data_IF_592944287351
#
_entry.id   IF_592944287351
#
_cell.length_a   1.000
_cell.length_b   1.000
_cell.length_c   1.000
_cell.angle_alpha   90.00
_cell.angle_beta   90.00
_cell.angle_gamma   90.00
#
_symmetry.space_group_name_H-M   'P 1'
#
loop_
_entity.id
_entity.type
_entity.pdbx_description
1 polymer ?
#
# COMPACT_ATOMS: atom_id res chain seq x y z
N UNK A 1 -27.92 12.54 -4.85
CA UNK A 1 -26.79 11.77 -4.35
C UNK A 1 -25.87 13.25 -4.37
N UNK A 2 -25.30 13.06 -3.04
CA UNK A 2 -24.93 14.47 -2.40
C UNK A 2 -23.14 14.28 -3.20
N UNK A 3 -22.40 15.47 -3.92
CA UNK A 3 -21.30 15.74 -4.15
C UNK A 3 -20.73 16.44 -2.41
N UNK A 4 -19.49 15.15 -2.31
CA UNK A 4 -18.88 15.82 -0.99
C UNK A 4 -17.80 17.12 -1.91
N UNK A 5 -18.04 18.14 -0.94
CA UNK A 5 -17.56 19.74 -1.54
C UNK A 5 -16.93 19.94 0.11
N UNK A 6 -15.87 20.34 -0.58
CA UNK A 6 -14.96 20.83 0.99
C UNK A 6 -15.43 22.62 1.03
N UNK A 7 -15.82 23.54 0.23
CA UNK A 7 -15.87 24.37 0.39
C UNK A 7 -14.92 25.34 -0.27
N UNK A 8 -13.65 25.28 -0.66
CA UNK A 8 -12.80 25.37 -1.19
C UNK A 8 -12.50 24.87 -2.74
N UNK A 9 -11.97 25.97 -3.51
CA UNK A 9 -12.50 25.80 -5.21
C UNK A 9 -11.32 26.50 -5.93
N UNK A 10 -10.91 25.52 -6.97
CA UNK A 10 -10.03 25.78 -8.02
C UNK A 10 -10.24 26.10 -9.62
N UNK A 11 -10.63 26.95 -9.84
CA UNK A 11 -11.39 27.81 -11.11
C UNK A 11 -9.89 27.35 -11.91
N UNK A 12 -10.59 27.12 -13.27
CA UNK A 12 -9.71 27.02 -14.61
C UNK A 12 -10.30 27.86 -15.46
N UNK A 13 -9.15 28.14 -16.11
CA UNK A 13 -10.02 29.40 -17.74
C UNK A 13 -10.68 29.18 -18.50
N UNK A 14 -11.40 28.06 -18.44
CA UNK A 14 -12.49 27.00 -19.23
C UNK A 14 -13.96 27.43 -18.82
N UNK A 15 -13.82 28.26 -17.50
CA UNK A 15 -15.27 27.96 -16.52
C UNK A 15 -14.92 26.97 -15.28
N UNK A 16 -14.61 25.89 -15.52
CA UNK A 16 -14.76 24.81 -14.94
C UNK A 16 -14.62 24.77 -13.72
N UNK A 17 -14.84 24.51 -12.61
CA UNK A 17 -14.80 24.58 -11.05
C UNK A 17 -14.25 23.33 -10.79
N UNK A 18 -12.95 23.11 -9.45
CA UNK A 18 -13.48 21.81 -8.92
C UNK A 18 -12.57 21.71 -7.01
N UNK A 19 -13.30 21.38 -7.17
CA UNK A 19 -12.62 20.87 -5.29
C UNK A 19 -11.05 21.37 -5.02
N UNK A 20 -10.43 21.31 -4.53
CA UNK A 20 -9.55 21.83 -3.84
C UNK A 20 -8.69 20.27 -3.17
N UNK A 21 -7.22 19.79 -3.68
CA UNK A 21 -6.72 18.40 -3.28
C UNK A 21 -6.28 18.29 -1.76
N UNK A 22 -7.14 18.86 -0.88
CA UNK A 22 -6.52 18.55 0.56
C UNK A 22 -7.06 17.47 0.88
N UNK A 23 -5.80 16.40 1.42
CA UNK A 23 -6.38 14.71 1.78
C UNK A 23 -7.28 13.87 1.08
N UNK A 24 -6.75 14.12 -0.37
CA UNK A 24 -7.21 13.36 -1.62
C UNK A 24 -5.95 12.55 -2.17
N UNK A 25 -5.05 12.67 -1.73
CA UNK A 25 -3.44 12.35 -2.18
C UNK A 25 -3.11 13.09 -3.79
N UNK A 26 -1.90 12.99 -4.11
CA UNK A 26 -1.06 13.56 -4.93
C UNK A 26 -0.57 12.20 -6.20
N UNK A 27 -2.00 11.72 -6.69
CA UNK A 27 -1.22 10.57 -7.81
C UNK A 27 -0.36 11.22 -8.71
N UNK A 28 -0.72 12.57 -9.05
CA UNK A 28 0.33 13.07 -9.97
C UNK A 28 1.70 13.09 -9.80
N UNK A 29 2.36 12.59 -8.25
CA UNK A 29 4.12 12.90 -8.05
C UNK A 29 3.93 10.99 -7.67
N UNK A 30 3.24 10.23 -7.95
CA UNK A 30 3.83 8.74 -7.14
C UNK A 30 4.36 8.46 -8.11
N UNK A 31 5.54 7.87 -8.28
CA UNK A 31 6.51 7.11 -9.18
C UNK A 31 5.86 5.83 -9.76
N UNK A 32 5.44 6.20 -10.53
CA UNK A 32 4.47 4.97 -11.97
C UNK A 32 4.91 3.96 -11.99
N UNK A 33 6.72 4.15 -12.31
CA UNK A 33 7.67 2.84 -12.11
C UNK A 33 7.61 1.72 -11.17
N UNK A 34 7.95 2.41 -9.59
CA UNK A 34 7.53 1.73 -8.44
C UNK A 34 6.09 0.99 -8.53
N UNK A 35 4.59 1.70 -8.91
CA UNK A 35 3.43 1.26 -8.86
C UNK A 35 3.59 0.02 -9.96
N UNK A 36 4.11 -0.07 -11.62
CA UNK A 36 4.37 -1.29 -12.49
C UNK A 36 5.00 -2.20 -11.66
N UNK A 37 6.13 -2.04 -11.07
CA UNK A 37 6.50 -3.08 -9.97
C UNK A 37 5.75 -3.62 -9.00
N UNK A 38 5.51 -2.89 -8.33
CA UNK A 38 4.21 -3.64 -7.48
C UNK A 38 3.35 -4.47 -8.12
N UNK A 39 2.44 -3.94 -9.42
CA UNK A 39 1.91 -4.59 -10.21
C UNK A 39 2.26 -5.83 -10.53
N UNK A 40 3.05 -6.01 -11.08
CA UNK A 40 4.25 -7.25 -11.55
C UNK A 40 4.14 -8.18 -10.42
N UNK A 41 4.68 -8.02 -9.19
CA UNK A 41 4.35 -8.97 -7.65
C UNK A 41 3.48 -9.28 -7.39
N UNK A 42 1.96 -8.65 -8.21
CA UNK A 42 1.11 -9.08 -7.59
C UNK A 42 0.48 -9.96 -8.55
N UNK A 43 0.94 -10.13 -10.03
CA UNK A 43 0.89 -11.06 -11.13
C UNK A 43 1.45 -12.18 -10.55
N UNK A 44 2.55 -12.33 -10.18
CA UNK A 44 3.39 -13.43 -9.87
C UNK A 44 2.74 -14.20 -8.83
N UNK A 45 2.09 -13.38 -8.11
CA UNK A 45 2.00 -14.12 -6.59
C UNK A 45 0.60 -14.37 -7.17
N UNK A 46 -0.38 -13.67 -8.01
CA UNK A 46 -1.51 -14.56 -8.29
C UNK A 46 -1.18 -15.84 -9.57
N UNK A 47 -0.20 -15.40 -10.10
CA UNK A 47 -0.19 -17.10 -10.81
C UNK A 47 0.18 -18.36 -10.21
N UNK A 48 1.51 -17.56 -8.51
CA UNK A 48 1.61 -18.78 -7.92
C UNK A 48 0.48 -19.21 -6.68
N UNK A 49 -0.33 -18.78 -6.34
CA UNK A 49 -1.31 -18.55 -5.05
C UNK A 49 -2.63 -18.80 -5.08
N UNK A 50 -2.92 -18.28 -6.25
CA UNK A 50 -4.59 -18.04 -7.12
C UNK A 50 -4.63 -16.38 -6.60
N UNK A 51 -5.50 -15.81 -7.43
CA UNK A 51 -6.25 -14.25 -7.83
C UNK A 51 -6.40 -14.24 -6.31
N UNK A 52 -6.28 -12.91 -5.89
CA UNK A 52 -6.50 -12.24 -4.16
C UNK A 52 -6.44 -12.96 -3.34
N UNK A 53 -5.41 -13.56 -3.21
CA UNK A 53 -5.08 -14.98 -1.83
C UNK A 53 -4.81 -13.67 -0.87
N UNK A 54 -4.26 -12.79 -1.26
CA UNK A 54 -3.62 -11.88 0.29
C UNK A 54 -4.70 -11.27 1.12
N UNK A 55 -6.35 -11.14 0.47
CA UNK A 55 -7.38 -10.59 0.94
C UNK A 55 -8.26 -11.69 1.57
N UNK A 56 -7.40 -12.69 1.74
CA UNK A 56 -8.00 -13.67 3.13
C UNK A 56 -7.21 -13.53 4.44
N UNK A 57 -6.25 -12.38 4.00
CA UNK A 57 -5.82 -11.94 5.63
C UNK A 57 -4.33 -12.38 5.73
N UNK A 58 -3.52 -11.52 6.00
CA UNK A 58 -2.25 -12.29 6.16
C UNK A 58 -1.79 -11.30 7.69
N UNK A 59 -1.28 -12.30 8.47
CA UNK A 59 -0.76 -11.51 10.01
C UNK A 59 0.50 -10.06 9.48
N UNK A 60 0.29 -9.22 9.95
CA UNK A 60 1.08 -8.00 9.75
C UNK A 60 2.48 -8.30 10.46
N UNK A 61 2.60 -9.14 11.53
CA UNK A 61 4.08 -9.15 11.97
C UNK A 61 4.72 -10.17 10.40
N UNK A 62 4.12 -11.22 9.81
CA UNK A 62 4.39 -11.85 8.60
C UNK A 62 5.30 -10.89 7.20
N UNK A 63 4.00 -10.23 7.50
CA UNK A 63 4.36 -8.97 6.13
C UNK A 63 5.90 -8.11 6.44
N UNK A 64 5.68 -7.52 7.92
CA UNK A 64 6.56 -6.87 8.35
C UNK A 64 8.29 -8.02 8.32
N UNK A 65 8.37 -8.64 9.07
CA UNK A 65 9.24 -9.38 8.72
C UNK A 65 10.21 -9.78 7.53
N UNK A 66 8.86 -10.09 6.13
CA UNK A 66 9.18 -10.73 4.63
C UNK A 66 10.06 -9.06 4.32
N UNK A 67 9.26 -8.25 4.78
CA UNK A 67 9.45 -6.83 3.98
C UNK A 67 11.08 -6.27 4.52
N UNK A 68 11.13 -6.17 5.35
CA UNK A 68 12.78 -6.13 6.26
C UNK A 68 13.71 -7.52 6.16
N UNK A 69 13.51 -8.52 5.65
CA UNK A 69 14.43 -9.06 5.31
C UNK A 69 14.98 -8.92 3.76
N UNK A 70 13.76 -8.80 2.70
CA UNK A 70 13.80 -8.08 1.21
C UNK A 70 15.03 -6.89 1.44
N UNK A 71 14.61 -5.80 2.62
CA UNK A 71 15.56 -4.83 2.28
C UNK A 71 16.78 -4.83 2.90
N UNK A 72 17.03 -6.12 3.94
CA UNK A 72 18.51 -6.49 4.07
C UNK A 72 18.98 -7.02 3.17
N UNK A 73 18.53 -8.14 2.10
CA UNK A 73 19.47 -8.66 1.16
C UNK A 73 19.43 -7.76 -0.22
N UNK A 74 18.92 -6.39 -0.44
CA UNK A 74 19.22 -5.53 -1.09
C UNK A 74 20.11 -4.64 -0.61
N UNK A 75 20.32 -4.34 1.06
CA UNK A 75 21.30 -3.74 1.58
C UNK A 75 22.87 -3.89 1.37
N UNK A 76 22.65 -5.77 1.34
CA UNK A 76 23.89 -6.81 0.69
C UNK A 76 24.29 -6.91 -0.55
N UNK A 77 23.18 -6.06 -1.47
CA UNK A 77 23.93 -6.32 -2.55
C UNK A 77 23.43 -7.40 -3.63
N UNK A 78 22.38 -8.06 -2.98
CA UNK A 78 22.04 -9.22 -3.44
C UNK A 78 20.69 -8.94 -4.68
N UNK A 79 20.67 -9.78 -5.52
CA UNK A 79 20.04 -9.88 -6.91
C UNK A 79 19.61 -10.93 -7.56
N UNK A 80 19.58 -11.81 -6.95
CA UNK A 80 18.66 -13.01 -6.95
C UNK A 80 16.98 -12.92 -7.29
N UNK A 81 16.39 -11.98 -6.56
CA UNK A 81 15.52 -11.82 -6.96
C UNK A 81 14.77 -9.86 -6.89
N UNK A 82 13.64 -9.52 -7.64
CA UNK A 82 13.63 -7.77 -7.43
C UNK A 82 13.07 -7.43 -5.77
N UNK A 83 14.13 -7.25 -5.12
CA UNK A 83 13.84 -7.48 -3.34
C UNK A 83 13.28 -6.14 -3.34
N UNK A 84 13.65 -4.49 -3.82
CA UNK A 84 12.86 -3.89 -3.51
C UNK A 84 11.39 -3.70 -3.85
N UNK A 85 10.68 -4.25 -4.75
CA UNK A 85 9.47 -4.43 -5.43
C UNK A 85 8.85 -5.30 -4.41
N UNK A 86 9.55 -6.43 -3.46
CA UNK A 86 9.12 -7.32 -2.14
C UNK A 86 8.61 -6.85 -1.34
N UNK A 87 9.48 -6.07 -0.68
CA UNK A 87 9.31 -5.38 0.03
C UNK A 87 8.64 -4.42 0.07
N UNK A 88 8.27 -3.75 -1.08
CA UNK A 88 7.31 -2.39 -1.31
C UNK A 88 5.97 -3.90 -1.19
N UNK A 89 5.79 -4.31 -1.50
CA UNK A 89 4.53 -5.55 -1.47
C UNK A 89 4.05 -5.40 -0.24
N UNK A 90 5.10 -6.14 0.06
CA UNK A 90 4.94 -6.12 1.73
C UNK A 90 4.65 -5.34 2.46
N UNK A 91 4.98 -3.89 2.44
CA UNK A 91 4.57 -2.78 2.86
C UNK A 91 3.11 -2.34 2.51
N UNK A 92 2.97 -2.41 1.20
CA UNK A 92 1.53 -1.93 0.83
C UNK A 92 0.39 -3.18 0.93
N UNK A 93 0.31 -4.27 1.19
CA UNK A 93 -0.06 -4.92 1.56
C UNK A 93 -0.52 -4.93 3.07
N UNK A 94 0.67 -4.69 4.29
CA UNK A 94 0.38 -4.10 5.63
C UNK A 94 -0.39 -3.11 5.81
N UNK A 95 -0.21 -2.02 5.27
CA UNK A 95 -1.15 -0.84 4.69
C UNK A 95 -2.99 -1.03 4.66
N UNK A 96 -2.80 -2.28 3.70
CA UNK A 96 -3.78 -2.89 3.02
C UNK A 96 -4.50 -3.33 4.27
N UNK A 97 -3.60 -4.58 5.34
CA UNK A 97 -4.80 -5.30 6.49
C UNK A 97 -5.30 -4.31 7.56
N UNK A 98 -4.09 -3.02 7.65
CA UNK A 98 -4.80 -2.47 8.75
C UNK A 98 -6.13 -1.44 8.35
N UNK A 99 -6.26 -1.38 7.26
CA UNK A 99 -7.68 -0.86 6.18
C UNK A 99 -8.43 -1.33 6.47
N UNK A 100 -8.18 -2.83 6.05
CA UNK A 100 -9.64 -4.18 5.34
C UNK A 100 -9.53 -5.45 6.46
N UNK A 101 -8.52 -5.28 7.23
CA UNK A 101 -8.26 -6.58 7.81
C UNK A 101 -7.53 -6.18 9.72
N UNK A 102 -8.04 -5.21 10.09
CA UNK A 102 -7.80 -4.86 11.57
C UNK A 102 -7.53 -5.72 12.46
N UNK A 103 -8.38 -7.21 12.34
CA UNK A 103 -8.32 -8.19 12.83
C UNK A 103 -6.77 -9.44 12.55
N UNK A 104 -6.11 -8.95 11.54
CA UNK A 104 -4.62 -9.14 11.38
C UNK A 104 -3.80 -8.48 11.84
N UNK A 105 -3.48 -7.68 12.73
CA UNK A 105 -2.64 -7.10 13.32
C UNK A 105 -2.51 -7.82 14.73
N UNK A 106 -1.17 -8.04 14.86
CA UNK A 106 -0.60 -9.26 15.44
C UNK A 106 0.64 -8.44 16.40
N UNK A 107 1.07 -7.60 15.84
CA UNK A 107 2.63 -7.15 16.55
C UNK A 107 1.98 -6.73 18.08
N UNK A 108 2.61 -7.08 19.36
CA UNK A 108 2.51 -7.06 20.36
C UNK A 108 2.01 -5.29 21.05
N UNK A 109 3.28 -4.68 20.41
CA UNK A 109 3.22 -3.43 20.47
C UNK A 109 1.94 -2.36 19.86
N UNK A 110 1.59 -2.90 18.92
CA UNK A 110 0.44 -2.35 18.16
C UNK A 110 -0.80 -2.72 18.68
N UNK A 111 -1.23 -3.68 19.66
CA UNK A 111 -2.60 -4.15 20.14
C UNK A 111 -2.46 -3.88 21.36
N UNK A 112 -1.52 -3.07 22.12
CA UNK A 112 -1.96 -2.36 23.18
C UNK A 112 -2.76 -0.86 23.18
N UNK A 113 -2.95 -0.73 22.11
CA UNK A 113 -3.86 0.71 21.51
C UNK A 113 -5.47 -0.01 21.21
N UNK A 114 -5.23 -1.35 21.30
CA UNK A 114 -6.84 -1.45 20.75
C UNK A 114 -7.82 -1.77 22.11
N UNK A 115 -7.49 -1.69 23.57
CA UNK A 115 -7.67 -2.01 24.99
C UNK A 115 -8.04 -0.29 25.62
N UNK A 116 -7.92 0.85 24.96
CA UNK A 116 -8.56 1.93 25.62
C UNK A 116 -9.55 2.51 24.69
#
# INVERSE_FOLDING_TARGET
MNIKDSGNRRNFATGAVRDIQEGKGRYDLVPWEAIHQLALHCEEGAKKYGERNCEKGIPVHSLIDSGIRHLSCYLRGMKDEPHLRAAMWNIAFAIYMEERHPDMQDIPARMEDLND
#
